data_IF_614609117512
#
_entry.id   IF_614609117512
#
_cell.length_a   1.000
_cell.length_b   1.000
_cell.length_c   1.000
_cell.angle_alpha   90.00
_cell.angle_beta   90.00
_cell.angle_gamma   90.00
#
_symmetry.space_group_name_H-M   'P 1'
#
loop_
_entity.id
_entity.type
_entity.pdbx_description
1 polymer ?
#
# COMPACT_ATOMS: atom_id res chain seq x y z
N UNK A 1 -14.19 -18.50 -10.81
CA UNK A 1 -15.57 -18.14 -10.57
C UNK A 1 -15.96 -17.40 -9.35
N UNK A 2 -15.45 -17.86 -8.31
CA UNK A 2 -15.41 -16.72 -6.81
C UNK A 2 -14.95 -15.59 -7.33
N UNK A 3 -14.49 -14.56 -6.01
CA UNK A 3 -13.76 -13.66 -5.77
C UNK A 3 -12.45 -14.11 -5.77
N UNK A 4 -11.03 -13.57 -6.04
CA UNK A 4 -10.27 -13.84 -5.57
C UNK A 4 -9.21 -12.69 -5.78
N UNK A 5 -8.62 -12.16 -4.45
CA UNK A 5 -7.65 -11.00 -4.50
C UNK A 5 -6.03 -11.29 -4.24
N UNK A 6 -5.63 -10.53 -5.88
CA UNK A 6 -4.17 -10.72 -5.61
C UNK A 6 -3.64 -9.25 -5.01
N UNK A 7 -2.75 -9.42 -4.52
CA UNK A 7 -1.91 -7.96 -3.87
C UNK A 7 -0.20 -8.26 -4.57
N UNK A 8 0.34 -7.02 -4.32
CA UNK A 8 1.45 -7.18 -5.00
C UNK A 8 1.93 -5.99 -4.33
N UNK A 9 3.41 -5.36 -3.67
CA UNK A 9 3.86 -4.35 -3.30
C UNK A 9 4.54 -3.72 -4.70
N UNK A 10 4.54 -2.47 -5.16
CA UNK A 10 5.25 -1.54 -6.50
C UNK A 10 6.04 -0.86 -6.22
N UNK A 11 6.24 0.17 -5.44
CA UNK A 11 7.11 1.19 -5.34
C UNK A 11 7.70 1.11 -3.61
N UNK A 12 8.90 1.04 -3.21
CA UNK A 12 9.32 1.80 -2.23
C UNK A 12 10.85 2.72 -2.49
N UNK A 13 10.21 3.68 -1.76
CA UNK A 13 11.09 4.92 -1.92
C UNK A 13 11.51 5.39 -0.20
N UNK A 14 13.09 5.80 -0.78
CA UNK A 14 13.26 6.51 0.71
C UNK A 14 13.67 7.76 0.13
N UNK A 15 13.84 8.88 0.71
CA UNK A 15 14.51 10.84 0.73
C UNK A 15 15.11 10.51 1.60
N UNK A 16 16.24 11.35 1.67
CA UNK A 16 16.51 12.15 2.51
C UNK A 16 16.67 13.60 2.64
N UNK A 17 15.64 14.55 3.03
CA UNK A 17 16.24 15.85 3.10
C UNK A 17 16.51 16.63 3.93
N UNK A 18 17.62 17.60 3.25
CA UNK A 18 18.15 18.27 4.05
C UNK A 18 17.84 19.68 4.32
N UNK A 19 17.04 19.06 4.99
CA UNK A 19 16.14 20.29 6.05
C UNK A 19 16.02 19.43 7.26
N UNK A 20 16.38 20.36 8.65
CA UNK A 20 16.61 20.31 9.93
C UNK A 20 14.93 20.00 10.12
N UNK A 21 14.71 19.09 11.20
CA UNK A 21 13.20 19.05 11.86
C UNK A 21 13.90 19.58 12.98
N UNK A 22 13.08 20.74 13.72
CA UNK A 22 12.76 21.77 14.46
C UNK A 22 11.56 21.41 15.56
N UNK A 23 12.42 21.29 16.77
CA UNK A 23 10.94 21.22 17.63
C UNK A 23 10.75 22.82 17.71
N UNK A 24 8.79 23.33 18.64
CA UNK A 24 8.11 24.31 18.84
C UNK A 24 9.24 25.68 18.94
N UNK A 25 10.29 25.06 19.86
CA UNK A 25 11.39 26.67 20.29
C UNK A 25 12.23 27.01 19.26
N UNK A 26 11.88 25.96 18.01
CA UNK A 26 13.09 26.05 16.93
C UNK A 26 14.35 25.55 16.93
N UNK A 27 14.86 25.39 18.40
CA UNK A 27 15.75 23.90 17.88
C UNK A 27 16.13 22.78 16.77
N UNK A 28 16.86 22.69 16.88
CA UNK A 28 17.60 21.47 15.94
C UNK A 28 17.37 19.85 16.46
N UNK A 29 16.22 19.24 16.19
CA UNK A 29 16.32 18.26 16.46
C UNK A 29 17.03 17.24 16.02
N UNK A 30 17.23 17.31 14.18
CA UNK A 30 17.94 16.68 14.11
C UNK A 30 18.20 17.55 12.35
N UNK A 31 19.18 17.06 12.18
CA UNK A 31 19.74 18.31 11.23
C UNK A 31 19.16 17.48 9.30
N UNK A 32 18.59 16.31 9.70
CA UNK A 32 18.16 15.90 8.30
C UNK A 32 16.74 15.26 8.53
N UNK A 33 15.87 14.79 7.44
CA UNK A 33 14.63 14.07 7.51
C UNK A 33 14.95 12.77 6.60
N UNK A 34 14.01 12.13 6.91
CA UNK A 34 13.63 10.93 6.26
C UNK A 34 12.04 10.91 5.61
N UNK A 35 12.01 10.50 4.03
CA UNK A 35 10.61 10.08 4.46
C UNK A 35 10.78 8.97 3.31
N UNK A 36 10.05 8.02 3.63
CA UNK A 36 9.57 6.66 3.40
C UNK A 36 8.46 6.67 2.73
N UNK A 37 8.56 5.73 1.36
CA UNK A 37 7.28 5.44 0.79
C UNK A 37 7.01 4.30 0.29
N UNK A 38 6.01 4.02 0.12
CA UNK A 38 5.91 2.68 -0.12
C UNK A 38 4.00 2.15 -1.18
N UNK A 39 4.11 1.65 -1.73
CA UNK A 39 2.62 1.19 -2.78
C UNK A 39 2.68 -0.02 -2.33
N UNK A 40 1.24 -0.23 -2.51
CA UNK A 40 0.81 -1.51 -2.99
C UNK A 40 -0.43 -0.93 -3.79
N UNK A 41 -0.50 -2.53 -4.52
CA UNK A 41 -1.93 -2.67 -5.96
C UNK A 41 -2.64 -4.12 -4.76
N UNK A 42 -3.79 -3.99 -5.44
CA UNK A 42 -5.26 -5.16 -4.98
C UNK A 42 -6.17 -5.52 -5.83
N UNK A 43 -6.44 -6.36 -6.54
CA UNK A 43 -6.91 -6.76 -7.37
C UNK A 43 -7.65 -8.01 -7.44
N UNK A 44 -8.83 -7.93 -7.58
CA UNK A 44 -10.26 -8.97 -7.80
C UNK A 44 -9.97 -9.38 -9.11
N UNK A 45 -9.37 -10.40 -9.45
CA UNK A 45 -9.21 -11.22 -10.52
C UNK A 45 -10.41 -12.37 -11.08
N UNK A 46 -11.29 -12.60 -9.51
CA UNK A 46 -12.50 -13.17 -9.97
C UNK A 46 -13.27 -13.19 -10.96
N UNK A 47 -14.15 -13.76 -10.82
CA UNK A 47 -15.64 -13.40 -11.43
C UNK A 47 -16.70 -12.86 -10.69
N UNK A 48 -16.44 -12.56 -9.20
CA UNK A 48 -17.95 -12.73 -8.52
C UNK A 48 -16.65 -11.94 -7.64
N UNK A 49 -17.54 -10.47 -7.13
CA UNK A 49 -16.77 -9.49 -6.16
C UNK A 49 -16.60 -10.14 -5.28
N UNK A 50 -15.30 -9.56 -4.38
CA UNK A 50 -15.04 -10.07 -3.14
C UNK A 50 -15.45 -8.75 -1.84
N UNK A 51 -15.78 -9.60 -1.12
CA UNK A 51 -16.69 -9.09 -0.21
C UNK A 51 -15.63 -9.19 1.56
N UNK A 52 -15.88 -7.79 2.16
CA UNK A 52 -15.13 -7.28 3.41
C UNK A 52 -13.24 -7.04 3.40
N UNK A 53 -12.94 -6.87 2.41
CA UNK A 53 -11.22 -6.46 1.89
C UNK A 53 -10.76 -6.33 3.02
N UNK A 54 -10.48 -6.51 3.69
CA UNK A 54 -9.20 -6.59 4.75
C UNK A 54 -7.95 -6.40 4.15
N UNK A 55 -7.35 -5.06 4.50
CA UNK A 55 -5.90 -4.88 4.58
C UNK A 55 -5.16 -4.50 6.11
N UNK A 56 -4.42 -5.41 6.53
CA UNK A 56 -4.02 -5.75 8.39
C UNK A 56 -2.09 -4.90 7.72
N UNK A 57 -2.41 -4.47 8.74
CA UNK A 57 -0.63 -3.50 8.44
C UNK A 57 -0.67 -4.18 10.09
N UNK A 58 0.77 -4.02 10.45
CA UNK A 58 1.48 -4.11 11.95
C UNK A 58 1.20 -2.76 13.04
N UNK A 59 1.04 -1.51 12.16
CA UNK A 59 0.51 -0.68 13.16
C UNK A 59 0.36 0.30 12.14
N UNK A 60 -0.45 1.37 12.29
CA UNK A 60 -1.17 2.74 11.48
C UNK A 60 -0.34 3.49 10.74
N UNK A 61 -0.19 3.57 9.55
CA UNK A 61 0.45 4.83 8.86
C UNK A 61 0.20 5.86 8.78
N UNK A 62 1.38 6.79 9.31
CA UNK A 62 1.33 8.11 9.43
C UNK A 62 0.52 8.35 8.49
N UNK A 63 0.53 8.37 7.28
CA UNK A 63 0.20 8.88 5.77
C UNK A 63 -1.06 7.97 4.91
N UNK A 64 -1.68 8.08 4.50
CA UNK A 64 -2.32 7.33 3.62
C UNK A 64 -2.89 7.95 2.58
N UNK A 65 -2.88 6.85 1.60
CA UNK A 65 -3.76 7.22 -0.04
C UNK A 65 -4.51 5.86 -0.38
N UNK A 66 -5.13 6.50 -1.25
CA UNK A 66 -5.73 5.38 -1.62
C UNK A 66 -6.09 5.69 -2.90
N UNK A 67 -6.23 5.04 -4.32
CA UNK A 67 -6.09 5.61 -5.57
C UNK A 67 -6.92 4.26 -6.61
N UNK A 68 -8.42 4.17 -7.09
CA UNK A 68 -9.08 5.33 -7.51
C UNK A 68 -9.49 5.45 -5.53
N UNK A 69 -9.83 6.91 -5.71
CA UNK A 69 -10.81 7.28 -4.21
C UNK A 69 -11.92 6.65 -3.79
N UNK A 70 -11.97 5.76 -2.70
CA UNK A 70 -13.28 4.76 -2.06
C UNK A 70 -13.22 4.52 -0.86
N UNK A 71 -14.33 4.59 -0.32
CA UNK A 71 -14.72 4.41 0.52
C UNK A 71 -14.07 3.07 1.67
N UNK A 72 -13.68 3.74 2.73
CA UNK A 72 -12.80 2.29 3.29
C UNK A 72 -13.35 2.69 5.10
N UNK A 73 -13.24 1.66 5.62
CA UNK A 73 -13.72 1.89 7.23
C UNK A 73 -11.84 1.35 7.22
N UNK A 74 -11.83 1.83 8.95
CA UNK A 74 -10.46 1.52 9.66
C UNK A 74 -10.84 1.21 10.85
N UNK A 75 -9.82 0.46 11.64
CA UNK A 75 -10.10 -0.38 13.24
C UNK A 75 -8.88 -0.67 13.20
N UNK A 76 -9.12 -1.15 14.59
CA UNK A 76 -7.95 -1.58 15.23
C UNK A 76 -8.38 -3.41 15.89
N UNK A 77 -7.73 -4.15 15.78
CA UNK A 77 -7.43 -5.12 16.28
C UNK A 77 -7.01 -5.47 17.79
N UNK A 78 -7.39 -6.25 18.62
CA UNK A 78 -6.75 -6.40 20.09
C UNK A 78 -5.45 -6.56 20.16
N UNK A 79 -4.89 -6.82 19.03
CA UNK A 79 -3.04 -6.78 18.54
C UNK A 79 -2.59 -5.16 18.27
N UNK A 80 -3.49 -4.85 18.29
CA UNK A 80 -2.87 -3.04 17.82
C UNK A 80 -2.69 -3.17 16.30
N UNK A 81 -2.84 -4.02 15.83
CA UNK A 81 -2.85 -3.57 14.12
C UNK A 81 -3.91 -2.87 13.38
N UNK A 82 -3.24 -1.77 12.66
CA UNK A 82 -4.51 -1.10 11.60
C UNK A 82 -5.04 -2.06 10.75
N UNK A 83 -6.35 -2.20 10.14
CA UNK A 83 -7.71 -2.66 9.22
C UNK A 83 -7.95 -1.74 8.68
N UNK A 84 -7.88 -1.68 7.02
CA UNK A 84 -8.42 -0.93 6.30
C UNK A 84 -9.40 -2.45 5.89
N UNK A 85 -10.74 -1.89 5.62
CA UNK A 85 -11.92 -2.57 5.61
C UNK A 85 -12.57 -1.65 4.35
N UNK A 86 -12.88 -2.26 3.12
CA UNK A 86 -13.53 -2.20 1.71
C UNK A 86 -15.01 -2.94 1.81
N UNK A 87 -15.85 -2.85 1.49
CA UNK A 87 -16.90 -3.19 1.71
C UNK A 87 -16.99 -4.54 0.48
N UNK A 88 -16.20 -3.92 -0.64
CA UNK A 88 -16.24 -4.86 -1.64
C UNK A 88 -15.24 -4.55 -2.48
N UNK A 89 -14.94 -5.17 -3.37
CA UNK A 89 -14.44 -5.43 -4.74
C UNK A 89 -14.68 -5.54 -5.69
N UNK A 90 -15.05 -4.97 -6.87
CA UNK A 90 -15.71 -5.77 -7.70
C UNK A 90 -14.68 -6.71 -9.00
N UNK A 91 -15.51 -7.69 -9.92
CA UNK A 91 -14.49 -8.32 -10.64
C UNK A 91 -13.98 -7.49 -11.63
N UNK A 92 -12.05 -7.73 -11.55
CA UNK A 92 -11.18 -6.80 -12.38
C UNK A 92 -11.44 -5.15 -11.71
N UNK A 93 -11.57 -4.83 -10.59
CA UNK A 93 -11.20 -3.95 -9.94
C UNK A 93 -10.04 -4.13 -9.10
N UNK A 94 -9.23 -2.86 -9.62
CA UNK A 94 -7.74 -2.66 -9.14
C UNK A 94 -8.14 -0.89 -7.75
N UNK A 95 -7.55 -1.24 -6.84
CA UNK A 95 -6.89 -0.48 -6.27
C UNK A 95 -5.40 -0.22 -5.76
N UNK A 96 -5.16 0.92 -5.66
CA UNK A 96 -3.80 1.21 -5.19
C UNK A 96 -3.95 2.20 -3.84
N UNK A 97 -3.13 1.45 -2.73
CA UNK A 97 -2.66 1.96 -1.58
C UNK A 97 -1.11 2.13 -1.51
N UNK A 98 -1.06 3.73 -0.92
CA UNK A 98 -0.08 3.95 -0.90
C UNK A 98 0.25 4.75 0.83
N UNK A 99 1.46 4.58 1.37
CA UNK A 99 1.60 4.59 2.70
C UNK A 99 2.67 5.72 2.70
N UNK A 100 2.76 6.13 3.62
CA UNK A 100 4.38 7.34 4.04
C UNK A 100 4.78 7.48 5.09
N UNK A 101 5.81 7.49 5.52
CA UNK A 101 6.35 7.78 7.17
C UNK A 101 7.72 8.84 7.09
N UNK A 102 7.58 9.65 7.99
CA UNK A 102 8.43 10.61 8.05
C UNK A 102 9.16 10.34 9.51
N UNK A 103 10.90 10.09 9.26
CA UNK A 103 11.34 10.10 10.43
C UNK A 103 11.08 8.28 11.20
N UNK A 104 10.50 8.11 10.35
CA UNK A 104 10.49 6.52 10.97
C UNK A 104 9.74 5.36 10.00
N UNK A 105 9.59 4.49 10.55
CA UNK A 105 9.60 3.06 9.56
C UNK A 105 7.94 2.98 9.25
N UNK A 106 8.08 2.53 7.87
CA UNK A 106 6.84 2.29 7.33
C UNK A 106 5.97 0.95 8.01
N UNK A 107 4.87 1.28 8.09
CA UNK A 107 4.19 -0.34 8.79
C UNK A 107 4.07 -1.52 7.70
N UNK A 108 4.05 -2.54 8.22
CA UNK A 108 4.47 -3.59 7.25
C UNK A 108 2.64 -4.22 6.89
N UNK A 109 2.82 -4.40 5.18
CA UNK A 109 1.46 -5.12 5.21
C UNK A 109 1.39 -6.65 5.88
N UNK A 110 0.80 -7.04 6.56
CA UNK A 110 1.06 -8.42 7.28
C UNK A 110 -0.06 -9.23 6.47
N UNK A 111 -0.79 -9.08 6.26
CA UNK A 111 -2.30 -9.85 5.44
C UNK A 111 -3.39 -9.19 4.50
N UNK A 112 -3.77 -9.50 3.41
CA UNK A 112 -4.92 -9.32 2.94
C UNK A 112 -5.89 -10.36 2.94
N UNK A 113 -6.92 -10.25 3.23
CA UNK A 113 -8.22 -11.04 3.11
C UNK A 113 -9.19 -10.66 2.63
N UNK A 114 -10.57 -11.59 2.39
CA UNK A 114 -11.76 -11.44 2.16
C UNK A 114 -12.65 -12.16 2.82
N UNK A 115 -13.89 -11.87 2.43
CA UNK A 115 -15.12 -13.38 3.23
C UNK A 115 -14.97 -14.69 2.83
N UNK A 116 -14.46 -14.32 1.14
CA UNK A 116 -14.19 -15.57 0.59
C UNK A 116 -12.77 -16.45 0.26
N UNK A 117 -12.16 -15.94 1.27
CA UNK A 117 -10.39 -16.52 1.40
C UNK A 117 -9.37 -15.57 1.38
N UNK A 118 -8.27 -15.97 1.77
CA UNK A 118 -7.05 -15.22 1.89
C UNK A 118 -6.64 -14.68 0.39
N UNK A 119 -6.08 -13.52 -0.08
CA UNK A 119 -5.29 -12.90 -0.52
C UNK A 119 -3.89 -13.77 -1.24
N UNK A 120 -3.78 -13.45 -2.38
CA UNK A 120 -2.63 -14.19 -2.56
C UNK A 120 -1.28 -13.18 -3.31
N UNK A 121 -0.40 -13.39 -2.78
CA UNK A 121 0.63 -11.95 -2.84
C UNK A 121 1.19 -12.73 -4.26
N UNK A 122 1.63 -11.35 -4.74
CA UNK A 122 2.22 -11.51 -6.15
C UNK A 122 3.39 -11.57 -6.20
N UNK A 123 4.23 -11.66 -6.80
CA UNK A 123 5.46 -11.26 -6.82
C UNK A 123 5.78 -10.31 -8.36
N UNK A 124 5.41 -9.12 -8.20
CA UNK A 124 5.46 -8.19 -9.51
C UNK A 124 6.64 -8.28 -10.10
N UNK A 125 7.06 -8.76 -10.88
CA UNK A 125 8.37 -8.77 -11.64
C UNK A 125 8.04 -7.80 -12.30
N UNK A 126 9.58 -6.87 -12.72
CA UNK A 126 9.50 -5.82 -13.72
C UNK A 126 9.20 -6.17 -15.40
N UNK A 127 8.53 -6.15 -15.63
CA UNK A 127 8.03 -6.47 -16.71
C UNK A 127 9.45 -5.68 -18.09
N UNK A 128 9.71 -6.59 -18.71
CA UNK A 128 10.88 -6.11 -19.73
C UNK A 128 10.12 -5.12 -20.52
N UNK A 129 9.93 -3.99 -20.79
CA UNK A 129 8.90 -3.37 -21.09
C UNK A 129 9.73 -3.00 -22.39
N UNK A 130 10.79 -3.60 -22.74
CA UNK A 130 11.00 -3.25 -24.29
C UNK A 130 10.94 -4.54 -25.24
N UNK A 131 10.08 -3.24 -25.95
CA UNK A 131 9.90 -4.25 -27.61
C UNK A 131 11.01 -4.02 -28.38
N UNK A 132 11.19 -4.43 -29.19
CA UNK A 132 12.58 -4.64 -29.93
C UNK A 132 12.34 -2.89 -30.48
N UNK A 133 10.86 -3.11 -31.11
CA UNK A 133 10.64 -1.53 -31.71
C UNK A 133 10.91 -0.85 -30.54
N UNK A 134 10.73 -0.65 -29.61
CA UNK A 134 10.82 -0.07 -28.17
C UNK A 134 11.89 0.50 -28.21
N UNK A 135 12.99 -0.33 -28.04
CA UNK A 135 14.42 -0.59 -27.77
C UNK A 135 14.77 0.21 -28.73
N UNK A 136 14.72 -0.15 -29.92
CA UNK A 136 15.31 0.62 -31.09
C UNK A 136 15.32 2.15 -31.44
N UNK A 137 13.74 2.46 -30.84
CA UNK A 137 13.91 3.87 -30.50
C UNK A 137 13.66 4.63 -29.45
N UNK A 138 14.52 3.38 -28.87
CA UNK A 138 15.52 4.54 -27.44
C UNK A 138 17.00 5.45 -27.64
#
# INVERSE_FOLDING_TARGET
>A
NSAKISYGELHQFTYLLNEPLLNKEGEVLQNTQTVHTQSYIFRNDGKEPATNVELIFNYAPMYLNVWPSRLFAEKSDSSRRYVMVFDYLAPKETIRCEVLAINTQIPMLLSVRCKEGVAQNMVLMPQKVFHPAFINSL
#
